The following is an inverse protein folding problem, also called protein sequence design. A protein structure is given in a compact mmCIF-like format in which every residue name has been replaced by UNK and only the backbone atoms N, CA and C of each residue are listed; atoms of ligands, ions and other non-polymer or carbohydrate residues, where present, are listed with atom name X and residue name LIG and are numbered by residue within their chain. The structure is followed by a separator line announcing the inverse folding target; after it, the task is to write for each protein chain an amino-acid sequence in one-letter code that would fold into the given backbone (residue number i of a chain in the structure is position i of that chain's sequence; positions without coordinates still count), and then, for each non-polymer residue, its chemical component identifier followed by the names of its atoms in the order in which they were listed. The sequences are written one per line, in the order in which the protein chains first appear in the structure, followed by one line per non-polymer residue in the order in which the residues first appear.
data_IF_106435256707
#
_entry.id   IF_106435256707
#
_cell.length_a   1.000
_cell.length_b   1.000
_cell.length_c   1.000
_cell.angle_alpha   90.00
_cell.angle_beta   90.00
_cell.angle_gamma   90.00
#
_symmetry.space_group_name_H-M   'P 1'
#
loop_
_entity.id
_entity.type
_entity.pdbx_description
1 polymer ?
#
# COMPACT_ATOMS: atom_id res chain seq x y z
N UNK A 1 21.85 -5.59 35.32
CA UNK A 1 21.70 -5.29 34.32
C UNK A 1 20.78 -6.10 33.61
N UNK A 2 19.81 -5.66 33.20
CA UNK A 2 18.84 -6.24 32.27
C UNK A 2 19.30 -6.12 30.98
N UNK A 3 19.07 -7.43 31.01
CA UNK A 3 19.71 -8.21 29.98
C UNK A 3 18.53 -7.85 28.51
N UNK A 4 18.95 -6.80 27.50
CA UNK A 4 17.98 -6.48 26.54
C UNK A 4 17.78 -7.44 25.69
N UNK A 5 16.81 -8.38 25.67
CA UNK A 5 16.40 -9.17 24.51
C UNK A 5 16.67 -8.03 23.21
N UNK A 6 17.42 -9.19 22.59
CA UNK A 6 17.92 -8.57 21.16
C UNK A 6 16.47 -9.33 20.30
N UNK A 7 15.85 -8.29 19.71
CA UNK A 7 14.72 -8.81 19.38
C UNK A 7 14.96 -9.37 18.00
N UNK A 8 14.78 -10.34 17.68
CA UNK A 8 15.48 -11.15 16.36
C UNK A 8 14.98 -10.44 15.09
N UNK A 9 15.77 -10.05 14.34
CA UNK A 9 15.62 -9.21 13.72
C UNK A 9 15.11 -9.57 12.79
N UNK A 10 14.27 -9.26 11.88
CA UNK A 10 13.08 -9.79 10.97
C UNK A 10 14.17 -9.54 9.67
N UNK A 11 13.64 -10.13 8.82
CA UNK A 11 14.47 -10.72 7.39
C UNK A 11 13.60 -9.44 6.51
N UNK A 12 14.59 -9.04 5.25
CA UNK A 12 13.89 -7.69 4.79
C UNK A 12 12.93 -8.37 3.38
N UNK A 13 12.66 -9.74 3.84
CA UNK A 13 11.21 -10.37 2.69
C UNK A 13 10.13 -10.21 3.72
N UNK A 14 10.62 -10.33 5.37
CA UNK A 14 9.42 -10.79 6.22
C UNK A 14 8.71 -9.36 6.20
N UNK A 15 9.82 -8.48 6.11
CA UNK A 15 9.10 -7.08 6.48
C UNK A 15 8.28 -6.80 5.17
N UNK A 16 8.58 -6.79 3.95
CA UNK A 16 8.21 -6.14 2.80
C UNK A 16 6.54 -7.15 2.72
N UNK A 17 6.82 -8.43 3.06
CA UNK A 17 5.91 -9.19 2.87
C UNK A 17 4.22 -8.77 4.06
N UNK A 18 4.73 -8.44 5.17
CA UNK A 18 3.85 -7.84 6.28
C UNK A 18 3.42 -6.76 5.95
N UNK A 19 4.23 -5.74 5.21
CA UNK A 19 3.84 -4.50 5.41
C UNK A 19 2.73 -4.54 3.82
N UNK A 20 2.98 -5.41 2.76
CA UNK A 20 2.29 -5.48 1.69
C UNK A 20 0.76 -5.56 1.97
N UNK A 21 0.55 -7.00 3.41
CA UNK A 21 -0.19 -8.05 3.37
C UNK A 21 -0.97 -6.60 4.16
N UNK A 22 -0.34 -5.91 5.25
CA UNK A 22 -1.38 -4.91 5.96
C UNK A 22 -1.67 -3.49 5.30
N UNK A 23 -1.14 -2.98 4.14
CA UNK A 23 -1.30 -2.41 3.60
C UNK A 23 -2.60 -2.21 2.53
N UNK A 24 -2.62 -3.66 1.66
CA UNK A 24 -3.56 -4.03 1.22
C UNK A 24 -4.80 -4.01 1.74
N UNK A 25 -4.76 -4.40 2.68
CA UNK A 25 -6.04 -4.82 4.41
C UNK A 25 -6.75 -3.12 4.33
N UNK A 26 -5.92 -1.90 4.56
CA UNK A 26 -6.33 -0.44 4.64
C UNK A 26 -6.67 -0.27 3.39
N UNK A 27 -5.87 -0.47 2.38
CA UNK A 27 -6.80 -0.09 1.07
C UNK A 27 -7.83 -0.57 0.61
N UNK A 28 -8.22 -1.73 0.76
CA UNK A 28 -9.65 -2.59 0.44
C UNK A 28 -10.74 -1.95 1.65
N UNK A 29 -10.27 -2.03 2.93
CA UNK A 29 -11.16 -1.02 3.73
C UNK A 29 -11.43 -0.45 3.51
N UNK A 30 -11.10 1.00 3.50
CA UNK A 30 -10.82 2.58 2.98
C UNK A 30 -11.46 2.12 1.25
N UNK A 31 -11.34 1.74 0.61
CA UNK A 31 -12.40 1.75 -0.49
C UNK A 31 -13.95 1.59 -0.22
N UNK A 32 -13.67 0.38 0.72
CA UNK A 32 -15.33 -0.45 0.81
C UNK A 32 -15.64 0.93 1.88
N UNK A 33 -15.59 1.24 2.43
CA UNK A 33 -15.90 2.70 3.52
C UNK A 33 -16.33 3.72 2.53
N UNK A 34 -15.45 4.04 1.62
CA UNK A 34 -15.84 5.12 0.94
C UNK A 34 -17.05 4.93 -0.21
N UNK A 35 -17.05 3.33 -0.60
CA UNK A 35 -17.92 3.13 -1.34
C UNK A 35 -19.36 2.68 -0.92
N UNK A 36 -19.14 2.95 0.40
CA UNK A 36 -20.30 2.20 1.16
C UNK A 36 -21.09 3.88 1.52
N UNK A 37 -20.22 4.82 1.90
CA UNK A 37 -20.75 5.96 2.25
C UNK A 37 -21.33 6.73 0.92
N UNK A 38 -21.17 6.34 0.04
CA UNK A 38 -21.26 7.12 -1.70
C UNK A 38 -22.71 6.33 -2.31
N UNK A 39 -22.40 4.93 -2.27
CA UNK A 39 -24.17 4.26 -1.80
C UNK A 39 -25.40 4.93 -1.12
N UNK A 40 -24.71 5.65 -0.46
CA UNK A 40 -25.99 5.57 1.18
C UNK A 40 -26.21 4.37 2.11
N UNK A 41 -25.31 3.07 2.08
CA UNK A 41 -26.07 2.30 2.33
C UNK A 41 -26.53 2.40 3.86
N UNK A 42 -27.70 1.89 3.78
CA UNK A 42 -28.81 2.43 4.72
C UNK A 42 -28.29 2.92 5.74
N UNK A 43 -28.77 3.96 6.29
CA UNK A 43 -28.51 4.37 7.44
C UNK A 43 -28.95 4.14 9.28
N UNK A 44 -29.30 3.08 8.61
CA UNK A 44 -29.81 2.14 10.45
C UNK A 44 -28.55 1.68 11.39
N UNK A 45 -29.12 1.52 12.32
CA UNK A 45 -28.35 1.81 13.56
C UNK A 45 -26.88 0.18 13.18
N UNK A 46 -27.24 -0.87 12.66
CA UNK A 46 -26.34 -1.59 12.35
C UNK A 46 -25.62 -1.23 11.31
N UNK A 47 -25.61 -0.43 10.28
CA UNK A 47 -24.53 0.22 9.32
C UNK A 47 -23.55 0.76 9.73
N UNK A 48 -24.22 1.52 10.83
CA UNK A 48 -22.89 2.77 11.99
C UNK A 48 -22.05 1.76 12.66
N UNK A 49 -22.90 0.38 13.06
CA UNK A 49 -21.73 -0.34 14.12
C UNK A 49 -20.92 -0.81 12.65
N UNK A 50 -21.49 -1.29 11.62
CA UNK A 50 -20.25 -2.25 10.82
C UNK A 50 -19.02 -0.78 10.60
N UNK A 51 -19.21 0.30 10.23
CA UNK A 51 -18.20 1.41 9.88
C UNK A 51 -17.48 1.83 11.07
N UNK A 52 -18.23 2.14 11.96
CA UNK A 52 -17.08 1.81 13.18
C UNK A 52 -16.01 1.24 13.39
N UNK A 53 -16.80 -0.49 13.70
CA UNK A 53 -15.81 -1.50 13.34
C UNK A 53 -14.95 -1.48 12.59
N UNK A 54 -15.19 -1.52 11.13
CA UNK A 54 -14.02 -1.19 10.01
C UNK A 54 -13.23 0.16 10.13
N UNK A 55 -13.46 1.40 10.66
CA UNK A 55 -13.15 2.32 11.04
C UNK A 55 -11.55 1.85 12.25
N UNK A 56 -12.46 1.51 13.04
CA UNK A 56 -11.26 1.00 14.19
C UNK A 56 -10.34 -0.54 13.66
N UNK A 57 -10.69 -1.35 12.83
CA UNK A 57 -9.83 -2.63 12.18
C UNK A 57 -8.74 -1.74 11.41
N UNK A 58 -8.95 -0.64 10.59
CA UNK A 58 -8.01 0.03 9.68
C UNK A 58 -7.12 1.15 10.44
N UNK A 59 -7.87 1.60 11.77
CA UNK A 59 -6.73 2.29 12.85
C UNK A 59 -5.72 0.73 13.34
N UNK A 60 -5.99 -0.20 13.74
CA UNK A 60 -4.99 -1.63 14.39
C UNK A 60 -4.18 -1.72 12.91
N UNK A 61 -4.63 -2.11 12.18
CA UNK A 61 -4.06 -2.28 10.58
C UNK A 61 -2.90 -0.92 10.96
N UNK A 62 -3.36 0.15 10.27
CA UNK A 62 -2.18 1.44 10.41
C UNK A 62 -1.46 1.37 11.49
N UNK A 63 -1.60 0.97 13.18
CA UNK A 63 -0.57 0.37 14.23
C UNK A 63 0.14 -0.57 13.88
N UNK A 64 -0.30 -1.33 13.20
CA UNK A 64 0.57 -2.85 13.01
C UNK A 64 1.63 -2.25 11.78
N UNK A 65 0.78 -1.43 10.69
CA UNK A 65 1.72 -1.07 9.59
C UNK A 65 2.91 -0.18 10.18
N UNK A 66 2.43 1.05 11.06
CA UNK A 66 3.58 1.95 11.80
C UNK A 66 4.76 0.92 12.13
N UNK A 67 4.27 0.09 12.94
CA UNK A 67 4.95 -0.60 14.15
C UNK A 67 5.84 -1.86 13.17
N UNK A 68 5.35 -2.34 11.83
CA UNK A 68 6.31 -2.70 11.00
C UNK A 68 7.45 -2.04 10.31
N UNK A 69 7.21 -0.65 10.18
CA UNK A 69 7.75 0.41 9.54
C UNK A 69 8.83 1.00 10.72
N UNK A 70 8.83 0.91 11.74
CA UNK A 70 10.12 0.84 12.71
C UNK A 70 10.52 -0.12 12.97
N UNK A 71 10.39 -1.40 12.43
CA UNK A 71 11.55 -2.32 13.02
C UNK A 71 13.07 -2.59 12.58
N UNK A 72 13.55 -2.53 13.21
CA UNK A 72 15.24 -2.91 12.86
C UNK A 72 15.79 -3.75 11.54
N UNK A 73 15.67 -3.60 10.52
CA UNK A 73 15.70 -4.75 9.78
C UNK A 73 17.13 -4.73 9.48
N UNK A 74 17.24 -6.53 9.10
CA UNK A 74 19.21 -6.64 9.14
C UNK A 74 19.59 -5.77 7.82
N UNK A 75 20.24 -5.77 7.94
CA UNK A 75 21.58 -4.97 6.53
C UNK A 75 20.81 -4.86 5.65
N UNK A 76 20.67 -4.00 4.50
CA UNK A 76 20.47 -4.05 3.61
C UNK A 76 21.87 -4.60 2.61
N UNK A 77 22.00 -6.05 2.06
CA UNK A 77 23.13 -6.34 1.33
C UNK A 77 22.74 -5.93 0.07
N UNK A 78 24.11 -5.81 -0.97
CA UNK A 78 24.10 -5.03 -1.91
C UNK A 78 22.87 -5.31 -2.94
N UNK A 79 22.57 -6.96 -3.21
CA UNK A 79 21.08 -7.07 -3.42
C UNK A 79 19.38 -7.04 -2.98
N UNK A 80 19.80 -5.97 -1.87
CA UNK A 80 18.56 -5.53 -1.33
C UNK A 80 18.27 -4.06 -2.07
N UNK A 81 18.96 -3.44 -2.45
CA UNK A 81 19.40 -2.13 -2.50
C UNK A 81 18.99 -2.10 -4.22
N UNK A 82 19.68 -3.34 -5.19
CA UNK A 82 19.30 -3.12 -6.75
C UNK A 82 17.83 -4.08 -6.47
N UNK A 83 17.26 -4.80 -5.80
CA UNK A 83 15.81 -5.04 -5.79
C UNK A 83 14.98 -3.70 -5.59
N UNK A 84 15.64 -2.70 -4.59
CA UNK A 84 14.69 -1.54 -4.56
C UNK A 84 14.89 -0.82 -5.40
N UNK A 85 16.04 -0.79 -6.09
CA UNK A 85 15.82 0.23 -7.46
C UNK A 85 15.30 -0.55 -8.40
N UNK A 86 15.09 -1.56 -8.80
CA UNK A 86 14.16 -2.49 -9.93
C UNK A 86 12.64 -2.32 -9.67
N UNK A 87 11.97 -2.38 -8.61
CA UNK A 87 11.06 -1.79 -7.74
C UNK A 87 10.58 -0.36 -8.34
N UNK A 88 11.27 0.35 -7.62
CA UNK A 88 11.19 1.97 -8.45
C UNK A 88 11.06 1.66 -9.75
N UNK A 89 11.87 1.42 -10.72
CA UNK A 89 11.37 1.73 -12.29
C UNK A 89 10.72 0.72 -12.46
N UNK A 90 9.75 -0.07 -12.03
CA UNK A 90 8.82 -1.07 -12.30
C UNK A 90 8.01 -0.12 -12.11
N UNK A 91 8.00 0.68 -10.81
CA UNK A 91 6.43 1.69 -10.52
C UNK A 91 6.42 2.39 -11.54
N UNK A 92 7.50 3.40 -11.54
CA UNK A 92 7.55 4.58 -12.58
C UNK A 92 7.49 3.92 -13.82
N UNK A 93 7.46 3.14 -14.32
CA UNK A 93 7.20 2.47 -16.14
C UNK A 93 5.23 2.19 -15.69
N UNK A 94 5.16 1.29 -14.50
CA UNK A 94 3.21 1.33 -14.58
C UNK A 94 3.09 2.84 -14.34
N UNK A 95 3.08 3.93 -13.75
CA UNK A 95 3.21 5.28 -13.88
C UNK A 95 2.73 6.07 -14.82
N UNK A 96 4.21 5.62 -15.67
CA UNK A 96 3.84 6.46 -17.13
C UNK A 96 2.97 5.47 -18.07
N UNK A 97 2.98 4.20 -17.80
CA UNK A 97 1.78 3.51 -18.56
C UNK A 97 -0.14 3.99 -18.23
N UNK A 98 -0.15 4.09 -16.58
CA UNK A 98 -1.23 4.56 -16.42
C UNK A 98 -1.34 5.92 -17.07
N UNK A 99 -0.52 6.99 -17.01
CA UNK A 99 -0.52 8.27 -17.40
C UNK A 99 -0.73 8.20 -18.79
N UNK A 100 -0.06 7.28 -20.21
CA UNK A 100 -0.19 7.47 -20.73
C UNK A 100 -2.18 7.11 -21.43
N UNK A 101 -2.74 6.23 -20.33
CA UNK A 101 -4.01 5.49 -20.85
C UNK A 101 -4.61 6.83 -20.48
N UNK A 102 -4.39 7.48 -19.51
CA UNK A 102 -5.21 8.71 -18.97
C UNK A 102 -5.58 9.69 -20.19
N UNK A 103 -4.22 10.38 -20.70
CA UNK A 103 -3.91 10.99 -21.35
C UNK A 103 -5.01 10.10 -23.08
N UNK A 104 -4.93 9.47 -23.36
CA UNK A 104 -5.34 8.57 -24.56
C UNK A 104 -6.98 9.11 -23.90
N UNK A 105 -7.41 8.52 -23.04
CA UNK A 105 -9.15 8.28 -22.75
C UNK A 105 -9.65 10.19 -22.67
N UNK A 106 -8.53 11.01 -22.32
CA UNK A 106 -9.12 12.23 -22.19
C UNK A 106 -9.52 13.15 -23.44
N UNK A 107 -8.48 12.33 -24.56
CA UNK A 107 -8.75 12.64 -26.02
C UNK A 107 -10.32 12.19 -26.65
N UNK A 108 -10.64 11.15 -25.79
CA UNK A 108 -11.93 10.71 -26.30
C UNK A 108 -13.22 11.01 -25.58
N UNK A 109 -12.80 12.20 -24.58
CA UNK A 109 -13.78 12.89 -23.54
C UNK A 109 -13.93 14.16 -23.66
N UNK A 110 -15.15 14.37 -24.45
CA UNK A 110 -15.41 15.80 -24.16
C UNK A 110 -16.13 16.53 -23.40
N UNK A 111 -16.24 15.74 -21.87
CA UNK A 111 -16.85 16.33 -20.75
C UNK A 111 -15.76 17.17 -20.13
N UNK A 112 -16.26 18.04 -19.64
CA UNK A 112 -15.03 18.69 -18.43
C UNK A 112 -15.26 18.21 -17.21
N UNK A 113 -14.62 17.54 -16.30
CA UNK A 113 -14.35 17.05 -14.84
C UNK A 113 -13.96 18.42 -13.83
N UNK A 114 -15.40 18.42 -13.75
CA UNK A 114 -15.22 19.79 -12.33
C UNK A 114 -14.71 18.77 -10.92
N UNK A 115 -13.53 18.76 -10.54
CA UNK A 115 -13.05 18.02 -9.23
C UNK A 115 -13.45 19.30 -8.25
N UNK A 116 -14.50 19.11 -7.60
CA UNK A 116 -14.94 19.86 -6.32
C UNK A 116 -14.06 19.19 -4.92
N UNK A 117 -12.56 19.74 -5.12
CA UNK A 117 -12.15 19.50 -3.83
C UNK A 117 -12.72 19.73 -2.51
N UNK A 118 -13.18 18.92 -1.56
CA UNK A 118 -13.03 19.03 -0.08
C UNK A 118 -12.13 18.46 0.63
N UNK A 119 -11.55 19.28 1.35
CA UNK A 119 -10.87 19.03 2.20
C UNK A 119 -10.69 17.51 2.59
N UNK A 120 -11.53 17.10 3.54
CA UNK A 120 -11.84 15.19 3.77
C UNK A 120 -11.22 14.64 2.49
N UNK A 121 -11.78 14.59 1.66
CA UNK A 121 -11.94 14.15 -0.02
C UNK A 121 -10.57 14.09 -0.66
N UNK A 122 -9.88 15.36 0.34
CA UNK A 122 -8.76 15.21 -0.78
C UNK A 122 -7.00 14.22 0.38
N UNK A 123 -7.71 14.49 1.69
CA UNK A 123 -6.68 14.06 2.60
C UNK A 123 -7.31 12.23 1.90
N UNK A 124 -8.84 11.83 2.06
CA UNK A 124 -9.15 10.30 1.54
C UNK A 124 -7.62 10.21 0.20
N UNK A 125 -7.95 11.36 -0.68
CA UNK A 125 -7.87 10.65 -2.04
C UNK A 125 -5.72 10.23 -1.91
N UNK A 126 -5.21 11.53 -1.16
CA UNK A 126 -3.76 11.35 -0.78
C UNK A 126 -3.42 9.83 0.38
N UNK A 127 -4.46 9.73 1.07
CA UNK A 127 -3.91 8.46 2.00
C UNK A 127 -3.96 7.16 1.26
N UNK A 128 -5.00 7.07 -0.06
CA UNK A 128 -5.29 5.76 -0.85
C UNK A 128 -4.04 6.07 -1.65
N UNK A 129 -3.82 6.84 -1.94
CA UNK A 129 -2.50 7.34 -3.14
C UNK A 129 -1.14 6.47 -2.83
N UNK A 130 -0.97 7.33 -1.33
CA UNK A 130 0.26 6.90 -0.37
C UNK A 130 0.40 5.81 -0.24
N UNK A 131 -0.70 5.25 0.55
CA UNK A 131 -0.90 3.48 0.91
C UNK A 131 -0.47 2.55 -0.37
N UNK A 132 -1.36 3.20 -1.74
CA UNK A 132 -1.45 2.13 -2.80
C UNK A 132 0.45 2.24 -3.22
N UNK A 133 0.85 3.29 -3.29
CA UNK A 133 2.39 3.33 -3.54
C UNK A 133 3.02 2.97 -2.64
N UNK A 134 2.99 3.14 -1.59
CA UNK A 134 3.64 1.94 -0.55
C UNK A 134 3.83 0.64 -0.24
N UNK A 135 2.46 0.12 -0.93
CA UNK A 135 2.20 -1.37 -0.91
C UNK A 135 2.57 -1.95 -2.28
N UNK A 136 2.40 -1.33 -3.62
CA UNK A 136 2.73 -1.78 -4.63
C UNK A 136 4.67 -1.67 -4.31
N UNK A 137 5.13 -0.84 -3.41
CA UNK A 137 6.63 -0.96 -3.68
C UNK A 137 7.24 -2.29 -2.84
N UNK A 138 6.45 -2.82 -1.74
CA UNK A 138 6.97 -3.98 -0.83
C UNK A 138 6.91 -5.35 -1.96
N UNK A 139 5.18 -5.16 -2.78
CA UNK A 139 5.15 -5.88 -4.03
C UNK A 139 6.13 -6.13 -4.85
N UNK A 140 6.34 -5.47 -5.56
CA UNK A 140 7.32 -5.48 -6.34
C UNK A 140 8.90 -5.77 -5.80
N UNK A 141 9.17 -5.10 -4.83
CA UNK A 141 10.20 -5.73 -4.09
C UNK A 141 10.16 -7.42 -3.92
N UNK A 142 9.14 -7.91 -3.49
CA UNK A 142 9.11 -8.98 -3.35
C UNK A 142 8.96 -9.86 -4.72
N UNK A 143 8.54 -9.32 -5.42
CA UNK A 143 8.55 -10.07 -7.23
C UNK A 143 9.79 -9.82 -7.63
N UNK A 144 10.80 -8.67 -7.57
CA UNK A 144 11.94 -9.39 -7.93
C UNK A 144 13.38 -10.00 -7.10
N UNK A 145 12.69 -9.95 -5.55
CA UNK A 145 13.46 -11.41 -5.00
C UNK A 145 13.04 -12.65 -5.19
N UNK A 146 11.64 -12.84 -5.68
CA UNK A 146 11.48 -14.28 -6.21
C UNK A 146 12.03 -14.25 -7.21
N UNK A 147 12.32 -13.73 -8.30
CA UNK A 147 12.87 -14.14 -9.40
C UNK A 147 14.30 -14.49 -9.44
N UNK A 148 15.15 -13.27 -8.40
CA UNK A 148 16.06 -13.70 -8.06
C UNK A 148 16.89 -15.04 -7.43
N UNK A 149 16.25 -15.10 -6.77
CA UNK A 149 16.20 -16.69 -6.42
C UNK A 149 15.61 -18.46 -6.53
N UNK A 150 15.23 -17.51 -7.96
CA UNK A 150 15.23 -18.80 -8.87
C UNK A 150 16.13 -19.27 -10.12
N UNK A 151 16.52 -18.03 -10.42
CA UNK A 151 17.64 -18.11 -11.55
C UNK A 151 18.89 -18.28 -10.93
N UNK A 152 19.33 -17.85 -9.31
CA UNK A 152 20.34 -18.73 -8.54
C UNK A 152 20.15 -19.73 -7.99
N UNK A 153 19.21 -20.31 -8.59
CA UNK A 153 19.18 -22.26 -7.96
C UNK A 153 19.07 -22.96 -9.31
N UNK A 154 19.21 -22.07 -10.64
CA UNK A 154 18.87 -23.02 -11.87
C UNK A 154 20.73 -23.04 -12.60
N UNK A 155 21.57 -21.90 -12.14
CA UNK A 155 23.00 -22.19 -11.99
C UNK A 155 23.95 -23.44 -11.00
#
# INVERSE_FOLDING_TARGET
MKAKKEKKKITLREYHKKRMVTGIAILVTEIFENTAEHYKLDNTTWATVIFVVLAAMTALFAVIWLYASCQKVDKEDEMAKENMLKAHQSITKMFLIILAVAIFISMFWEGSITIKINSDRLYQVWFIFWFSYMTLESGFFLHHEGKLSTDEEDE
#
